data_IF_781995614561
#
_entry.id   IF_781995614561
#
_cell.length_a   1.000
_cell.length_b   1.000
_cell.length_c   1.000
_cell.angle_alpha   90.00
_cell.angle_beta   90.00
_cell.angle_gamma   90.00
#
_symmetry.space_group_name_H-M   'P 1'
#
loop_
_entity.id
_entity.type
_entity.pdbx_description
1 polymer ?
#
# COMPACT_ATOMS: atom_id res chain seq x y z
N UNK A 1 43.71 -29.96 -6.71
CA UNK A 1 43.16 -28.49 -6.51
C UNK A 1 41.96 -27.96 -7.18
N UNK A 2 41.27 -28.93 -7.99
CA UNK A 2 40.11 -28.50 -8.79
C UNK A 2 39.03 -28.73 -7.81
N UNK A 3 38.94 -29.87 -7.04
CA UNK A 3 37.80 -30.67 -6.09
C UNK A 3 37.31 -29.42 -4.88
N UNK A 4 38.69 -28.69 -4.62
CA UNK A 4 38.47 -27.39 -3.23
C UNK A 4 37.57 -26.64 -3.76
N UNK A 5 37.69 -26.14 -5.14
CA UNK A 5 37.10 -24.88 -5.73
C UNK A 5 35.87 -25.05 -5.64
N UNK A 6 34.99 -26.54 -5.99
CA UNK A 6 33.77 -27.31 -6.36
C UNK A 6 32.97 -27.17 -5.41
N UNK A 7 33.61 -27.74 -3.84
CA UNK A 7 33.17 -27.57 -2.58
C UNK A 7 33.02 -26.15 -2.18
N UNK A 8 33.93 -25.38 -1.99
CA UNK A 8 33.98 -23.68 -1.86
C UNK A 8 32.33 -23.10 -2.22
N UNK A 9 32.15 -23.34 -3.87
CA UNK A 9 31.50 -22.17 -4.79
C UNK A 9 30.15 -23.26 -3.95
N UNK A 10 29.80 -24.18 -3.97
CA UNK A 10 28.26 -25.26 -3.61
C UNK A 10 28.24 -24.48 -1.90
N UNK A 11 28.98 -24.53 -1.36
CA UNK A 11 28.67 -24.42 0.30
C UNK A 11 28.40 -22.35 0.46
N UNK A 12 29.08 -21.48 -0.76
CA UNK A 12 28.45 -20.15 -0.97
C UNK A 12 27.23 -20.29 -1.10
N UNK A 13 26.59 -20.26 -2.66
CA UNK A 13 25.19 -20.68 -3.03
C UNK A 13 24.62 -21.71 -1.94
N UNK A 14 24.55 -22.45 -1.00
CA UNK A 14 23.92 -22.92 -0.08
C UNK A 14 23.50 -21.74 0.88
N UNK A 15 24.54 -20.98 1.40
CA UNK A 15 24.72 -19.91 2.20
C UNK A 15 23.91 -18.67 1.81
N UNK A 16 24.00 -18.50 0.47
CA UNK A 16 23.27 -17.05 -0.32
C UNK A 16 21.74 -17.64 -0.18
N UNK A 17 21.29 -18.78 -0.43
CA UNK A 17 20.03 -19.48 -0.99
C UNK A 17 19.11 -19.40 -0.04
N UNK A 18 19.95 -19.64 1.53
CA UNK A 18 19.49 -19.41 2.88
C UNK A 18 18.71 -17.78 3.14
N UNK A 19 19.30 -17.31 2.43
CA UNK A 19 19.19 -16.16 3.55
C UNK A 19 17.73 -15.22 2.66
N UNK A 20 17.46 -15.88 1.30
CA UNK A 20 16.40 -15.36 1.00
C UNK A 20 15.04 -15.75 1.26
N UNK A 21 14.41 -17.01 2.17
CA UNK A 21 13.65 -17.67 2.46
C UNK A 21 12.85 -17.37 3.77
N UNK A 22 13.42 -16.72 4.75
CA UNK A 22 13.40 -16.41 6.38
C UNK A 22 11.72 -15.54 6.55
N UNK A 23 11.38 -14.37 5.49
CA UNK A 23 10.68 -13.29 5.85
C UNK A 23 10.04 -12.79 5.35
N UNK A 24 9.71 -13.83 3.97
CA UNK A 24 8.70 -12.99 2.61
C UNK A 24 6.69 -12.96 3.41
N UNK A 25 6.19 -13.85 4.02
CA UNK A 25 5.08 -13.44 4.63
C UNK A 25 5.25 -12.34 5.33
N UNK A 26 6.39 -12.25 6.58
CA UNK A 26 6.01 -11.14 7.42
C UNK A 26 6.59 -9.97 6.94
N UNK A 27 7.45 -9.97 6.00
CA UNK A 27 7.72 -8.93 4.67
C UNK A 27 6.73 -8.23 4.18
N UNK A 28 6.25 -8.70 3.47
CA UNK A 28 4.67 -8.49 2.79
C UNK A 28 3.71 -8.16 3.94
N UNK A 29 3.22 -8.40 4.22
CA UNK A 29 2.46 -7.82 5.29
C UNK A 29 3.20 -6.10 6.11
N UNK A 30 4.70 -6.33 6.50
CA UNK A 30 5.40 -5.38 7.04
C UNK A 30 5.57 -4.19 5.85
N UNK A 31 5.81 -4.77 4.86
CA UNK A 31 5.76 -3.66 3.47
C UNK A 31 4.19 -2.85 2.98
N UNK A 32 2.93 -4.16 3.38
CA UNK A 32 1.69 -3.87 2.91
C UNK A 32 1.20 -2.38 3.89
N UNK A 33 1.02 -1.55 2.97
CA UNK A 33 0.10 -0.42 3.57
C UNK A 33 -1.71 -0.75 3.95
N UNK A 34 -2.71 -0.36 4.49
CA UNK A 34 -3.55 0.58 4.71
C UNK A 34 -3.78 1.10 5.62
N UNK A 35 -4.30 2.46 4.68
CA UNK A 35 -4.82 3.78 4.90
C UNK A 35 -6.23 3.94 4.73
N UNK A 36 -6.85 5.21 5.08
CA UNK A 36 -8.23 5.56 4.78
C UNK A 36 -8.71 6.66 5.03
N UNK A 37 -9.54 7.39 5.03
CA UNK A 37 -10.05 8.49 5.60
C UNK A 37 -11.51 8.45 5.19
N UNK A 38 -12.59 8.85 6.32
CA UNK A 38 -13.87 9.43 6.28
C UNK A 38 -13.83 10.94 6.11
N UNK A 39 -14.82 11.33 5.08
CA UNK A 39 -15.01 12.39 5.07
C UNK A 39 -16.62 13.10 4.98
N UNK A 40 -17.06 13.62 5.35
CA UNK A 40 -18.41 14.29 5.68
C UNK A 40 -18.05 15.72 4.62
N UNK A 41 -18.62 16.08 3.88
CA UNK A 41 -18.84 17.74 2.69
C UNK A 41 -20.30 17.81 2.80
N UNK A 42 -20.20 19.29 3.25
CA UNK A 42 -21.48 19.90 3.21
C UNK A 42 -21.32 21.53 1.83
N UNK A 43 -21.52 21.08 0.76
CA UNK A 43 -21.68 22.20 -0.11
C UNK A 43 -23.06 23.03 0.49
N UNK A 44 -22.55 24.00 -0.47
CA UNK A 44 -23.49 25.57 -0.09
C UNK A 44 -23.42 26.51 -1.06
N UNK A 45 -24.51 26.61 -2.57
CA UNK A 45 -24.35 27.95 -3.26
C UNK A 45 -25.60 28.67 -3.01
N UNK A 46 -25.21 29.93 -2.75
CA UNK A 46 -26.28 31.32 -2.71
C UNK A 46 -26.05 31.70 -4.24
N UNK A 47 -27.02 32.23 -4.73
CA UNK A 47 -27.10 32.64 -6.40
C UNK A 47 -27.35 33.74 -5.83
N UNK A 48 -27.81 34.64 -4.80
CA UNK A 48 -28.20 36.01 -4.91
C UNK A 48 -29.21 36.44 -6.11
N UNK A 49 -29.94 35.43 -6.63
CA UNK A 49 -30.66 36.11 -7.58
C UNK A 49 -32.05 35.27 -7.36
N UNK A 50 -33.18 36.17 -7.28
CA UNK A 50 -34.58 35.32 -7.25
C UNK A 50 -35.08 34.07 -8.04
N UNK A 51 -34.34 34.05 -9.68
CA UNK A 51 -34.64 33.59 -10.73
C UNK A 51 -33.65 32.28 -10.68
N UNK A 52 -32.86 31.98 -9.84
CA UNK A 52 -31.89 30.65 -9.32
C UNK A 52 -32.34 30.08 -7.83
N UNK A 53 -32.38 29.06 -7.82
CA UNK A 53 -32.92 28.70 -6.47
C UNK A 53 -31.52 28.02 -5.94
N UNK A 54 -31.31 28.57 -4.72
CA UNK A 54 -30.10 28.35 -3.74
C UNK A 54 -29.85 26.34 -3.98
N UNK A 55 -28.42 26.73 -3.90
CA UNK A 55 -28.15 24.85 -3.60
C UNK A 55 -27.91 24.53 -2.94
N UNK A 56 -27.39 23.39 -2.02
CA UNK A 56 -27.14 22.59 -0.99
C UNK A 56 -27.33 21.13 -0.70
N UNK A 57 -26.06 20.71 -0.39
CA UNK A 57 -25.96 19.34 -0.73
C UNK A 57 -25.10 18.71 0.53
N UNK A 58 -25.62 17.42 1.10
CA UNK A 58 -24.69 16.72 1.95
C UNK A 58 -24.37 15.63 1.36
N UNK A 59 -23.26 14.98 1.55
CA UNK A 59 -22.15 14.12 1.25
C UNK A 59 -21.78 13.51 2.42
N UNK A 60 -21.53 12.01 2.35
CA UNK A 60 -20.87 11.37 3.08
C UNK A 60 -20.11 10.13 2.38
N UNK A 61 -18.79 9.90 2.30
CA UNK A 61 -17.80 9.38 1.92
C UNK A 61 -16.98 8.61 2.57
N UNK A 62 -16.42 7.47 2.67
CA UNK A 62 -15.21 6.68 2.91
C UNK A 62 -14.05 6.33 1.31
N UNK A 63 -13.08 6.69 1.90
CA UNK A 63 -11.76 6.27 1.10
C UNK A 63 -11.12 5.26 1.95
N UNK A 64 -11.00 3.89 1.24
CA UNK A 64 -9.95 3.00 1.56
C UNK A 64 -9.06 3.03 0.29
N UNK A 65 -7.65 3.14 0.87
CA UNK A 65 -6.15 2.96 0.01
C UNK A 65 -5.45 1.21 0.55
N UNK A 66 -5.30 0.98 -0.44
CA UNK A 66 -4.30 -0.30 0.27
C UNK A 66 -3.70 -0.74 -1.09
N UNK A 67 -2.23 -0.54 -0.31
CA UNK A 67 -0.78 -1.09 -1.24
C UNK A 67 -0.12 -2.42 -0.84
N UNK A 68 -0.06 -3.10 -1.60
CA UNK A 68 0.43 -4.48 -1.27
C UNK A 68 2.19 -4.39 -2.18
N UNK A 69 3.28 -5.01 -1.09
CA UNK A 69 4.08 -5.51 -1.62
C UNK A 69 4.50 -6.37 -2.85
#
# INVERSE_FOLDING_TARGET
>A
MRTHHLIATAIALVYVGSAAQADTLTDFFQQSKIDGNIRSYYFSRLYGNPAVPNQSAYALAGRLNVETA
#
